data_IF_398275264741
#
_entry.id   IF_398275264741
#
_cell.length_a   1.000
_cell.length_b   1.000
_cell.length_c   1.000
_cell.angle_alpha   90.00
_cell.angle_beta   90.00
_cell.angle_gamma   90.00
#
_symmetry.space_group_name_H-M   'P 1'
#
loop_
_entity.id
_entity.type
_entity.pdbx_description
1 polymer ?
#
# COMPACT_ATOMS: atom_id res chain seq x y z
N UNK A 1 56.32 30.17 -10.40
CA UNK A 1 54.56 31.03 -10.33
C UNK A 1 53.52 30.19 -10.45
N UNK A 2 52.97 28.89 -9.79
CA UNK A 2 52.38 28.05 -10.33
C UNK A 2 50.55 28.61 -9.56
N UNK A 3 50.08 28.86 -10.51
CA UNK A 3 48.48 29.15 -9.53
C UNK A 3 47.91 27.78 -9.11
N UNK A 4 47.23 27.97 -7.64
CA UNK A 4 46.34 26.91 -7.62
C UNK A 4 45.48 25.99 -8.37
N UNK A 5 45.47 24.86 -9.27
CA UNK A 5 44.44 24.32 -9.45
C UNK A 5 42.97 24.51 -8.87
N UNK A 6 41.91 24.85 -9.25
CA UNK A 6 40.77 25.42 -9.10
C UNK A 6 40.21 23.48 -9.43
N UNK A 7 39.66 23.01 -8.08
CA UNK A 7 39.58 22.08 -7.86
C UNK A 7 37.70 22.07 -8.33
N UNK A 8 37.08 21.51 -9.52
CA UNK A 8 35.90 21.10 -9.16
C UNK A 8 35.19 20.86 -8.17
N UNK A 9 34.31 21.85 -8.17
CA UNK A 9 33.09 22.20 -6.29
C UNK A 9 32.24 20.46 -6.94
N UNK A 10 32.78 19.52 -6.18
CA UNK A 10 31.46 18.56 -6.51
C UNK A 10 30.01 19.05 -5.18
N UNK A 11 29.14 20.02 -6.47
CA UNK A 11 28.08 19.71 -6.34
C UNK A 11 26.89 18.78 -6.18
N UNK A 12 27.06 17.96 -5.14
CA UNK A 12 26.36 17.15 -4.85
C UNK A 12 25.03 17.51 -4.13
N UNK A 13 23.99 17.75 -5.57
CA UNK A 13 23.00 18.02 -5.57
C UNK A 13 22.13 17.03 -4.76
N UNK A 14 21.81 16.96 -3.44
CA UNK A 14 20.96 16.47 -2.64
C UNK A 14 19.53 16.79 -3.08
N UNK A 15 19.67 15.50 -4.31
CA UNK A 15 18.09 15.13 -4.90
C UNK A 15 16.92 15.97 -3.43
N UNK A 16 15.86 15.93 -3.47
CA UNK A 16 15.04 16.38 -2.59
C UNK A 16 14.32 15.17 -1.72
N UNK A 17 15.29 15.15 -0.40
CA UNK A 17 14.64 14.27 0.06
C UNK A 17 13.70 13.71 0.37
N UNK A 18 12.42 13.23 0.01
CA UNK A 18 10.91 12.94 -0.16
C UNK A 18 10.36 13.05 1.54
N UNK A 19 9.97 13.66 1.73
CA UNK A 19 9.32 13.80 2.94
C UNK A 19 8.23 12.25 2.89
N UNK A 20 8.76 11.39 3.78
CA UNK A 20 8.05 10.01 3.84
C UNK A 20 7.39 10.08 5.22
N UNK A 21 5.69 10.24 5.20
CA UNK A 21 4.77 9.68 6.29
C UNK A 21 4.63 8.32 5.85
N UNK A 22 4.29 7.78 7.24
CA UNK A 22 3.83 6.40 7.23
C UNK A 22 2.23 6.84 8.36
N UNK A 23 1.17 5.48 7.87
CA UNK A 23 -0.14 5.60 8.34
C UNK A 23 -0.27 4.30 8.51
N UNK A 24 -0.79 3.65 9.51
CA UNK A 24 -1.13 2.04 9.95
C UNK A 24 -2.17 2.81 10.19
N UNK A 25 -3.60 1.49 10.09
CA UNK A 25 -4.71 1.38 10.36
C UNK A 25 -5.11 0.00 10.45
N UNK A 26 -5.85 -0.41 11.68
CA UNK A 26 -6.49 -1.86 11.79
C UNK A 26 -7.67 -1.95 11.33
N UNK A 27 -7.63 -3.05 10.34
CA UNK A 27 -9.03 -3.62 10.17
C UNK A 27 -9.83 -3.80 10.77
N UNK A 28 -11.51 -3.50 10.69
CA UNK A 28 -12.40 -3.97 12.01
C UNK A 28 -14.01 -4.15 10.57
N UNK A 29 -14.59 -4.32 11.10
CA UNK A 29 -16.13 -4.95 10.59
C UNK A 29 -17.16 -3.93 9.32
N UNK A 30 -16.53 -2.43 10.05
CA UNK A 30 -16.78 -1.42 8.62
C UNK A 30 -15.91 -0.88 8.23
N UNK A 31 -15.54 -1.79 6.99
CA UNK A 31 -14.71 -1.54 5.97
C UNK A 31 -14.33 -1.68 4.98
N UNK A 32 -14.51 -0.88 4.28
CA UNK A 32 -14.86 -0.73 2.64
C UNK A 32 -13.71 -0.24 1.54
N UNK A 33 -13.73 -0.80 0.19
CA UNK A 33 -12.87 -0.14 -0.77
C UNK A 33 -13.77 -0.10 -2.05
N UNK A 34 -13.92 1.13 -2.33
CA UNK A 34 -14.41 1.83 -3.67
C UNK A 34 -13.43 2.35 -4.37
N UNK A 35 -13.79 2.24 -5.84
CA UNK A 35 -13.25 2.62 -6.92
C UNK A 35 -14.29 3.58 -7.81
N UNK A 36 -14.27 5.14 -7.77
CA UNK A 36 -15.31 5.89 -8.11
C UNK A 36 -14.51 5.79 -9.46
N UNK A 37 -15.47 5.65 -10.38
CA UNK A 37 -15.09 6.40 -11.67
C UNK A 37 -15.63 7.06 -12.42
N UNK A 38 -15.28 7.80 -13.65
CA UNK A 38 -15.55 9.35 -13.80
C UNK A 38 -15.70 9.19 -15.69
N UNK A 39 -16.55 9.71 -16.89
CA UNK A 39 -16.39 9.68 -17.68
C UNK A 39 -14.81 9.95 -18.75
N UNK A 40 -14.54 11.24 -17.42
CA UNK A 40 -13.77 12.33 -17.89
C UNK A 40 -12.96 12.53 -17.15
N UNK A 41 -12.69 12.10 -16.01
CA UNK A 41 -12.30 12.33 -14.67
C UNK A 41 -10.95 10.76 -14.29
N UNK A 42 -9.87 11.18 -13.64
CA UNK A 42 -9.44 10.41 -12.83
C UNK A 42 -9.82 9.34 -12.00
N UNK A 43 -10.04 8.11 -12.41
CA UNK A 43 -10.44 7.19 -11.10
C UNK A 43 -10.20 7.33 -9.49
N UNK A 44 -10.50 7.19 -8.71
CA UNK A 44 -10.55 7.69 -6.66
C UNK A 44 -10.60 6.37 -6.24
N UNK A 45 -9.60 5.35 -6.06
CA UNK A 45 -9.76 4.80 -4.81
C UNK A 45 -9.91 5.33 -4.07
N UNK A 46 -11.27 4.87 -3.37
CA UNK A 46 -11.59 5.17 -1.59
C UNK A 46 -11.36 3.97 -1.07
N UNK A 47 -10.66 4.25 0.07
CA UNK A 47 -10.71 3.12 1.48
C UNK A 47 -11.42 3.78 3.00
N UNK A 48 -11.88 3.27 3.12
CA UNK A 48 -13.10 3.54 4.25
C UNK A 48 -12.63 2.51 5.51
N UNK A 49 -11.96 2.93 6.23
CA UNK A 49 -11.39 2.22 7.32
C UNK A 49 -11.82 3.38 9.08
N UNK A 50 -13.49 2.78 9.10
CA UNK A 50 -14.08 3.30 10.03
C UNK A 50 -13.66 5.14 10.52
N UNK A 51 -12.91 5.46 11.00
CA UNK A 51 -13.26 6.72 11.57
C UNK A 51 -11.66 7.38 10.09
N UNK A 52 -11.22 6.73 9.65
CA UNK A 52 -9.67 7.03 8.86
C UNK A 52 -10.66 6.82 7.06
N UNK A 53 -10.53 7.89 6.66
CA UNK A 53 -10.64 7.93 5.05
C UNK A 53 -9.97 7.99 4.00
N UNK A 54 -9.02 7.36 3.46
CA UNK A 54 -7.97 6.74 2.27
C UNK A 54 -8.85 7.30 1.19
N UNK A 55 -8.03 8.55 -0.09
CA UNK A 55 -8.39 8.41 -1.24
C UNK A 55 -6.78 8.38 -2.09
N UNK A 56 -7.05 7.55 -2.97
CA UNK A 56 -5.56 7.35 -3.88
C UNK A 56 -6.52 7.96 -4.94
N UNK A 57 -5.91 8.79 -5.77
CA UNK A 57 -5.69 9.91 -6.90
C UNK A 57 -4.59 9.87 -7.82
N UNK A 58 -4.19 9.96 -8.66
CA UNK A 58 -3.64 10.55 -9.88
C UNK A 58 -2.99 11.77 -9.34
N UNK A 59 -1.51 12.47 -9.16
CA UNK A 59 -1.26 13.40 -8.99
C UNK A 59 -1.19 14.45 -10.15
N UNK A 60 -1.33 14.20 -10.89
CA UNK A 60 -1.50 14.93 -12.45
C UNK A 60 -2.97 14.57 -12.91
N UNK A 61 -3.48 15.17 -14.05
CA UNK A 61 -4.82 15.04 -14.65
C UNK A 61 -4.78 13.68 -15.93
N UNK A 62 -3.37 13.54 -15.96
CA UNK A 62 -3.45 12.23 -16.56
C UNK A 62 -2.57 10.98 -16.30
N UNK A 63 -3.16 9.39 -16.60
CA UNK A 63 -3.21 8.45 -15.80
C UNK A 63 -1.67 8.00 -16.71
N UNK A 64 -0.85 7.49 -16.53
CA UNK A 64 0.46 7.37 -16.92
C UNK A 64 0.26 5.81 -16.81
N UNK A 65 1.49 5.52 -17.91
CA UNK A 65 1.82 3.28 -17.15
C UNK A 65 2.67 3.68 -16.14
N UNK A 66 2.68 4.56 -15.34
CA UNK A 66 3.46 4.16 -14.31
C UNK A 66 2.40 3.85 -13.08
N UNK A 67 1.41 4.79 -13.04
CA UNK A 67 0.16 4.90 -12.89
C UNK A 67 -0.53 2.99 -12.70
N UNK A 68 -0.58 2.71 -13.80
CA UNK A 68 -0.91 1.16 -14.23
C UNK A 68 -0.10 0.31 -13.97
N UNK A 69 1.20 0.42 -13.73
CA UNK A 69 2.05 -0.25 -13.07
C UNK A 69 1.94 -0.12 -11.57
N UNK A 70 1.96 0.90 -10.98
CA UNK A 70 1.40 1.07 -9.34
C UNK A 70 -0.15 0.54 -9.07
N UNK A 71 -0.88 1.12 -10.10
CA UNK A 71 -2.19 -0.09 -9.49
C UNK A 71 -2.14 -1.58 -9.98
N UNK A 72 -1.59 -1.83 -10.77
CA UNK A 72 -1.35 -3.50 -11.23
C UNK A 72 -0.54 -4.09 -9.10
N UNK A 73 1.03 -3.48 -9.02
CA UNK A 73 1.08 -3.99 -8.08
C UNK A 73 0.04 -3.75 -6.57
N UNK A 74 -0.45 -2.80 -6.40
CA UNK A 74 -1.53 -2.65 -5.42
C UNK A 74 -2.06 -3.60 -5.12
N UNK A 75 -2.91 -4.90 -6.36
CA UNK A 75 -3.67 -5.53 -6.90
C UNK A 75 -3.36 -6.46 -6.10
N UNK A 76 -2.00 -6.70 -6.86
CA UNK A 76 -1.17 -8.17 -6.15
C UNK A 76 -0.92 -8.11 -5.00
N UNK A 77 -0.29 -6.88 -4.22
CA UNK A 77 -0.48 -6.58 -2.73
C UNK A 77 -1.44 -7.40 -1.76
N UNK A 78 -2.26 -6.53 -2.33
CA UNK A 78 -3.85 -6.92 -1.87
C UNK A 78 -4.42 -7.88 -1.54
N UNK A 79 -4.01 -9.14 -3.23
CA UNK A 79 -4.27 -10.69 -3.07
C UNK A 79 -3.56 -11.49 -2.65
N UNK A 80 -1.47 -10.86 -1.87
CA UNK A 80 -1.21 -12.17 -1.27
C UNK A 80 -1.55 -11.70 0.19
N UNK A 81 -2.20 -10.18 0.55
CA UNK A 81 -2.69 -10.57 2.15
C UNK A 81 -3.85 -10.98 2.05
N UNK A 82 -4.54 -11.27 1.60
CA UNK A 82 -6.34 -11.66 0.83
C UNK A 82 -5.92 -13.21 1.29
N UNK A 83 -4.82 -14.23 0.75
CA UNK A 83 -4.32 -15.58 0.64
C UNK A 83 -3.66 -15.97 1.96
N UNK A 84 -3.32 -14.76 2.61
CA UNK A 84 -2.37 -14.73 4.20
C UNK A 84 -3.33 -14.77 5.24
N UNK A 85 -4.59 -14.23 4.73
CA UNK A 85 -5.84 -14.13 5.39
C UNK A 85 -6.09 -15.50 5.47
N UNK A 86 -6.91 -15.79 4.70
CA UNK A 86 -7.62 -17.09 3.85
C UNK A 86 -6.52 -18.25 5.03
N UNK A 87 -5.41 -18.24 4.70
CA UNK A 87 -4.43 -19.67 5.37
C UNK A 87 -4.81 -19.48 7.30
N UNK A 88 -4.54 -17.97 7.76
CA UNK A 88 -4.62 -17.94 8.92
C UNK A 88 -6.03 -18.28 9.36
N UNK A 89 -6.83 -18.09 8.78
CA UNK A 89 -8.45 -17.95 8.94
C UNK A 89 -8.58 -19.78 8.95
N UNK A 90 -7.86 -20.84 7.79
CA UNK A 90 -7.88 -22.17 7.55
C UNK A 90 -7.02 -23.01 9.13
N UNK A 91 -6.34 -22.21 9.09
CA UNK A 91 -5.19 -22.92 9.84
C UNK A 91 -6.07 -22.84 11.60
N UNK A 92 -6.03 -21.40 12.11
CA UNK A 92 -7.07 -21.74 13.08
C UNK A 92 -8.68 -22.49 13.60
N UNK A 93 -9.35 -22.40 12.29
CA UNK A 93 -10.15 -23.82 11.99
C UNK A 93 -9.99 -25.28 12.41
N UNK A 94 -8.89 -25.75 12.18
CA UNK A 94 -8.16 -27.29 12.22
C UNK A 94 -7.37 -27.25 13.42
N UNK A 95 -7.04 -26.20 14.43
CA UNK A 95 -6.49 -25.63 15.38
C UNK A 95 -7.62 -26.41 16.63
N UNK A 96 -8.94 -25.52 16.47
CA UNK A 96 -10.36 -24.82 17.35
C UNK A 96 -11.06 -26.77 16.85
N UNK A 97 -10.60 -27.32 15.75
CA UNK A 97 -11.14 -28.83 15.73
C UNK A 97 -10.46 -29.98 16.56
N UNK A 98 -9.42 -29.98 16.43
CA UNK A 98 -8.05 -30.75 17.29
C UNK A 98 -8.49 -30.87 18.43
N UNK A 99 -8.46 -29.47 19.06
CA UNK A 99 -8.54 -29.28 20.81
C UNK A 99 -9.82 -29.79 21.52
N UNK A 100 -11.38 -30.15 20.19
CA UNK A 100 -12.80 -30.50 20.87
C UNK A 100 -12.73 -32.42 21.07
N UNK A 101 -11.43 -33.16 20.20
CA UNK A 101 -11.09 -34.34 20.78
C UNK A 101 -10.65 -34.74 22.25
N UNK A 102 -9.79 -33.76 22.61
CA UNK A 102 -8.72 -34.40 23.22
C UNK A 102 -9.34 -34.11 24.97
N UNK A 103 -10.57 -34.22 24.98
CA UNK A 103 -11.09 -33.92 26.17
C UNK A 103 -11.93 -35.22 26.89
N UNK A 104 -12.16 -36.60 26.64
CA UNK A 104 -12.71 -37.77 26.98
C UNK A 104 -12.05 -38.84 26.77
N UNK A 105 -11.28 -39.00 27.75
CA UNK A 105 -10.71 -39.75 28.72
C UNK A 105 -10.42 -39.83 30.20
#
# INVERSE_FOLDING_TARGET
MTGPTATPDAGGGRGPVGSHGHISVHIGSGWSARCFTYPHERPILAVDADHTHLSLSATDDAVTVDHLAFARALVRAATDYLHECERLLTGRTTDASTGDTATAA
#
